data_IF_065979846294
#
_entry.id   IF_065979846294
#
_cell.length_a   1.000
_cell.length_b   1.000
_cell.length_c   1.000
_cell.angle_alpha   90.00
_cell.angle_beta   90.00
_cell.angle_gamma   90.00
#
_symmetry.space_group_name_H-M   'P 1'
#
loop_
_entity.id
_entity.type
_entity.pdbx_description
1 polymer ?
#
# COMPACT_ATOMS: atom_id res chain seq x y z
N UNK A 1 -1.68 -16.17 -5.69
CA UNK A 1 -0.42 -16.09 -4.72
C UNK A 1 0.17 -17.15 -4.02
N UNK A 2 -0.95 -17.19 -2.76
CA UNK A 2 -1.30 -18.58 -1.84
C UNK A 2 -1.32 -19.70 -2.61
N UNK A 3 -2.13 -19.27 -3.67
CA UNK A 3 -2.33 -20.88 -5.40
C UNK A 3 -1.49 -21.13 -5.80
N UNK A 4 0.08 -20.26 -5.71
CA UNK A 4 1.08 -20.65 -6.43
C UNK A 4 1.68 -21.47 -5.63
N UNK A 5 1.64 -21.82 -4.49
CA UNK A 5 2.59 -22.56 -3.54
C UNK A 5 1.80 -23.73 -3.21
N UNK A 6 2.39 -24.80 -3.33
CA UNK A 6 2.33 -26.30 -3.00
C UNK A 6 1.64 -25.89 -1.50
N UNK A 7 0.20 -27.06 -1.80
CA UNK A 7 -0.87 -27.07 -0.34
C UNK A 7 -0.32 -27.23 1.16
N UNK A 8 1.00 -27.93 1.20
CA UNK A 8 1.53 -27.94 2.29
C UNK A 8 1.80 -26.82 3.01
N UNK A 9 2.89 -25.71 1.96
CA UNK A 9 3.13 -24.66 2.00
C UNK A 9 2.53 -23.75 2.91
N UNK A 10 1.27 -23.51 2.29
CA UNK A 10 0.34 -22.53 2.26
C UNK A 10 0.08 -22.09 3.27
N UNK A 11 -0.12 -22.86 4.82
CA UNK A 11 -0.15 -22.35 6.07
C UNK A 11 0.60 -21.58 6.49
N UNK A 12 1.87 -22.19 6.17
CA UNK A 12 3.27 -21.44 7.18
C UNK A 12 3.20 -20.28 6.10
N UNK A 13 3.14 -20.04 4.75
CA UNK A 13 3.11 -18.37 4.17
C UNK A 13 2.24 -17.93 4.85
N UNK A 14 1.01 -18.33 5.08
CA UNK A 14 -0.03 -17.21 5.44
C UNK A 14 -0.03 -16.43 6.88
N UNK A 15 0.92 -17.92 7.94
CA UNK A 15 1.19 -17.26 8.93
C UNK A 15 2.12 -16.44 9.15
N UNK A 16 3.05 -16.34 7.90
CA UNK A 16 4.21 -15.41 8.25
C UNK A 16 4.06 -13.61 7.99
N UNK A 17 2.45 -13.71 7.20
CA UNK A 17 1.94 -12.57 6.62
C UNK A 17 1.02 -12.00 7.92
N UNK A 18 -0.04 -12.96 8.35
CA UNK A 18 -0.51 -12.95 10.20
C UNK A 18 0.93 -12.33 11.04
N UNK A 19 1.54 -12.73 11.14
CA UNK A 19 3.07 -12.19 11.64
C UNK A 19 3.17 -10.34 11.81
N UNK A 20 2.61 -10.37 11.21
CA UNK A 20 3.36 -8.63 10.54
C UNK A 20 2.48 -7.89 11.44
N UNK A 21 1.91 -7.25 12.19
CA UNK A 21 1.18 -6.63 13.08
C UNK A 21 1.13 -5.27 13.13
N UNK A 22 2.48 -4.48 12.06
CA UNK A 22 2.77 -2.77 11.80
C UNK A 22 1.70 -2.35 11.14
N UNK A 23 1.06 -0.74 11.04
CA UNK A 23 0.08 -0.60 10.05
C UNK A 23 1.08 -0.38 8.70
N UNK A 24 0.02 -0.36 7.78
CA UNK A 24 0.57 -0.79 6.41
C UNK A 24 -0.54 0.49 4.94
N UNK A 25 0.41 1.43 5.09
CA UNK A 25 0.07 1.88 4.07
C UNK A 25 0.27 1.66 2.89
N UNK A 26 -0.62 1.39 1.72
CA UNK A 26 -0.28 0.40 0.55
C UNK A 26 -0.74 2.12 -0.51
N UNK A 27 0.38 2.34 -0.75
CA UNK A 27 0.08 3.74 -2.05
C UNK A 27 0.14 2.88 -3.76
N UNK A 28 -0.71 3.42 -4.15
CA UNK A 28 -0.94 2.84 -5.57
C UNK A 28 -1.14 4.42 -6.48
N UNK A 29 -0.84 4.37 -7.71
CA UNK A 29 -1.16 5.27 -8.92
C UNK A 29 -2.03 4.81 -9.74
N UNK A 30 -2.91 5.49 -10.65
CA UNK A 30 -3.74 5.09 -11.68
C UNK A 30 -3.33 4.90 -12.72
N UNK A 31 -2.07 5.52 -13.52
CA UNK A 31 -1.28 5.45 -14.40
C UNK A 31 -0.98 4.30 -15.04
N UNK A 32 -0.97 3.26 -13.87
CA UNK A 32 0.05 1.70 -14.25
C UNK A 32 -0.75 0.80 -14.68
N UNK A 33 -0.56 -0.63 -15.39
CA UNK A 33 -1.24 -1.48 -15.86
C UNK A 33 -0.78 -2.92 -14.34
N UNK A 34 0.56 -2.55 -13.44
CA UNK A 34 0.91 -2.55 -12.39
C UNK A 34 0.67 -2.24 -11.30
N UNK A 35 0.34 -3.09 -10.19
CA UNK A 35 -0.19 -2.72 -8.99
C UNK A 35 -1.53 -2.20 -9.29
N UNK A 36 -2.51 -2.73 -9.44
CA UNK A 36 -4.18 -2.26 -9.54
C UNK A 36 -4.85 -2.08 -8.60
N UNK A 37 -5.89 -1.39 -8.24
CA UNK A 37 -6.39 -1.22 -7.09
C UNK A 37 -6.76 -2.20 -6.51
N UNK A 38 -7.61 -3.48 -7.28
CA UNK A 38 -8.02 -4.52 -6.87
C UNK A 38 -6.71 -5.56 -6.34
N UNK A 39 -5.66 -5.59 -6.93
CA UNK A 39 -4.36 -6.06 -6.88
C UNK A 39 -3.71 -6.26 -5.41
N UNK A 40 -3.59 -4.85 -5.27
CA UNK A 40 -3.04 -4.19 -3.83
C UNK A 40 -3.77 -4.64 -2.90
N UNK A 41 -5.35 -4.94 -3.14
CA UNK A 41 -6.17 -4.95 -1.64
C UNK A 41 -6.25 -6.11 -2.10
N UNK A 42 -6.05 -6.92 -2.72
CA UNK A 42 -5.71 -8.97 -2.33
C UNK A 42 -4.76 -9.32 -1.81
N UNK A 43 -3.21 -8.62 -2.23
CA UNK A 43 -2.39 -8.42 -1.32
C UNK A 43 -2.37 -7.85 -0.06
N UNK A 44 -2.78 -7.30 0.18
CA UNK A 44 -3.06 -6.76 1.60
C UNK A 44 -4.01 -7.59 2.57
N UNK A 45 -5.00 -8.15 1.72
CA UNK A 45 -6.00 -9.45 2.53
C UNK A 45 -4.87 -10.64 3.27
N UNK A 46 -3.56 -10.46 2.93
CA UNK A 46 -2.81 -11.87 3.56
C UNK A 46 -2.20 -11.04 5.07
N UNK A 47 -2.62 -9.70 5.04
CA UNK A 47 -1.75 -9.52 6.62
C UNK A 47 -3.23 -8.97 7.24
N UNK A 48 -3.41 -10.13 8.03
CA UNK A 48 -4.98 -10.13 8.58
C UNK A 48 -4.51 -9.16 10.10
N UNK A 49 -3.21 -9.23 10.46
CA UNK A 49 -3.07 -8.52 12.07
C UNK A 49 -2.80 -6.93 11.73
N UNK A 50 -2.39 -6.42 10.60
CA UNK A 50 -2.25 -4.84 10.31
C UNK A 50 -3.32 -4.23 10.12
N UNK A 51 -3.39 -2.97 10.99
CA UNK A 51 -4.56 -2.13 10.32
C UNK A 51 -3.97 -1.85 8.64
N UNK A 52 -4.67 -1.74 8.15
CA UNK A 52 -3.98 -1.46 6.73
C UNK A 52 -4.67 -0.22 5.93
N UNK A 53 -4.67 0.59 5.15
CA UNK A 53 -5.17 1.38 4.61
C UNK A 53 -4.64 1.34 3.28
N UNK A 54 -5.43 1.84 2.15
CA UNK A 54 -4.88 1.84 0.52
C UNK A 54 -5.29 3.27 -0.01
N UNK A 55 -4.53 4.24 -0.34
CA UNK A 55 -4.60 4.92 -1.13
C UNK A 55 -4.51 5.03 -3.21
N UNK A 56 -5.03 5.56 -3.45
CA UNK A 56 -4.57 5.82 -4.73
C UNK A 56 -4.16 7.44 -5.40
N UNK A 57 -2.81 7.46 -5.39
CA UNK A 57 -2.58 9.25 -5.43
C UNK A 57 -2.34 9.55 -7.23
N UNK A 58 -3.64 10.11 -7.52
CA UNK A 58 -3.11 11.15 -8.94
C UNK A 58 -1.88 12.41 -9.12
N UNK A 59 -1.94 12.05 -10.36
CA UNK A 59 -1.01 13.01 -10.74
C UNK A 59 -0.89 14.33 -10.29
N UNK A 60 -2.33 15.03 -10.09
CA UNK A 60 -2.40 16.52 -9.18
C UNK A 60 -2.21 16.17 -7.94
N UNK A 61 -2.45 14.84 -7.08
CA UNK A 61 -2.64 14.73 -5.33
C UNK A 61 -0.48 14.95 -5.20
N UNK A 62 0.22 14.60 -6.25
CA UNK A 62 1.69 14.59 -5.78
C UNK A 62 2.42 15.79 -6.84
N UNK A 63 1.37 16.37 -7.60
CA UNK A 63 2.25 17.49 -8.24
C UNK A 63 2.82 17.44 -9.21
N UNK A 64 2.61 16.18 -10.16
CA UNK A 64 3.26 15.14 -11.79
C UNK A 64 2.08 15.67 -12.92
N UNK A 65 2.98 16.18 -13.63
CA UNK A 65 2.08 14.79 -15.04
C UNK A 65 2.60 13.54 -14.78
N UNK A 66 1.57 12.87 -15.02
CA UNK A 66 1.74 11.60 -14.92
C UNK A 66 2.98 10.57 -15.05
N UNK A 67 3.39 10.76 -13.71
CA UNK A 67 4.20 9.68 -13.09
C UNK A 67 5.05 8.56 -13.83
N UNK A 68 3.57 7.64 -14.37
CA UNK A 68 3.84 6.25 -14.49
C UNK A 68 4.16 5.47 -13.51
N UNK A 69 4.34 4.15 -13.64
CA UNK A 69 4.51 3.17 -12.65
C UNK A 69 5.40 3.48 -11.57
N UNK A 70 7.08 4.45 -11.97
CA UNK A 70 8.37 4.21 -11.09
C UNK A 70 8.11 5.97 -11.29
N UNK A 71 7.10 6.65 -11.55
CA UNK A 71 7.69 8.26 -11.34
C UNK A 71 7.68 8.89 -9.83
N UNK A 72 7.43 7.61 -8.98
CA UNK A 72 7.40 8.11 -7.21
C UNK A 72 8.99 8.15 -6.50
N UNK A 73 9.38 7.13 -8.12
CA UNK A 73 10.96 7.10 -7.08
C UNK A 73 11.80 7.81 -7.91
N UNK A 74 11.33 9.08 -8.82
CA UNK A 74 12.17 9.71 -9.05
C UNK A 74 12.75 10.50 -8.11
N UNK A 75 14.12 11.29 -7.94
CA UNK A 75 14.82 12.38 -7.28
C UNK A 75 13.99 13.44 -7.34
N UNK A 76 13.16 14.17 -8.34
CA UNK A 76 12.50 15.35 -8.30
C UNK A 76 11.14 15.27 -7.31
N UNK A 77 11.02 14.23 -6.63
CA UNK A 77 9.75 14.06 -5.87
C UNK A 77 10.23 14.03 -4.38
N UNK A 78 11.31 14.25 -4.19
CA UNK A 78 11.79 14.06 -2.77
C UNK A 78 11.39 14.70 -1.87
N UNK A 79 11.15 16.25 -1.73
CA UNK A 79 10.52 17.40 -1.36
C UNK A 79 8.91 16.88 -1.30
N UNK A 80 8.37 16.22 -2.34
CA UNK A 80 6.90 15.70 -2.07
C UNK A 80 6.58 14.74 -1.36
N UNK A 81 6.39 13.47 -2.51
CA UNK A 81 6.05 12.11 -1.83
C UNK A 81 7.12 11.46 -0.74
N UNK A 82 8.19 12.04 -0.62
CA UNK A 82 9.05 10.94 0.12
C UNK A 82 9.05 12.19 1.33
N UNK A 83 8.82 13.19 1.53
CA UNK A 83 8.61 13.86 3.06
C UNK A 83 7.61 13.47 3.39
N UNK A 84 6.10 13.13 2.90
CA UNK A 84 4.92 12.69 3.08
C UNK A 84 5.00 11.33 3.60
N UNK A 85 6.03 10.57 3.00
CA UNK A 85 6.07 8.73 3.61
C UNK A 85 6.97 9.21 4.23
N UNK A 86 7.86 9.48 4.33
CA UNK A 86 8.36 9.85 5.98
C UNK A 86 8.01 10.64 7.28
N UNK A 87 7.09 11.44 6.90
CA UNK A 87 6.16 11.68 8.02
C UNK A 87 5.60 10.50 8.73
N UNK A 88 4.47 9.43 7.38
CA UNK A 88 3.89 8.70 7.56
C UNK A 88 4.52 7.42 8.60
N UNK A 89 5.83 7.17 8.25
CA UNK A 89 6.40 6.42 8.72
C UNK A 89 6.87 6.71 10.70
N UNK A 90 7.01 8.11 10.31
CA UNK A 90 7.69 9.00 11.46
C UNK A 90 6.49 8.91 12.80
N UNK A 91 4.95 9.09 12.19
CA UNK A 91 4.12 9.55 13.02
C UNK A 91 2.96 8.23 12.77
N UNK A 92 3.05 8.12 11.90
CA UNK A 92 1.32 6.79 11.71
C UNK A 92 0.31 7.66 11.30
N UNK A 93 0.70 8.69 10.52
CA UNK A 93 -0.31 9.75 10.34
C UNK A 93 -0.41 9.71 8.59
N UNK A 94 -1.37 9.19 8.02
CA UNK A 94 -1.78 9.29 6.78
C UNK A 94 -1.66 10.52 5.98
N UNK A 95 -0.65 11.11 5.08
CA UNK A 95 -0.74 12.32 4.58
C UNK A 95 -1.58 12.71 4.01
N UNK A 96 -2.49 11.59 2.85
CA UNK A 96 -3.00 11.64 1.76
C UNK A 96 -4.66 11.30 2.29
N UNK A 97 -5.44 11.67 3.09
CA UNK A 97 -6.91 11.28 3.98
C UNK A 97 -8.20 11.34 2.11
N UNK A 98 -7.45 12.47 1.37
CA UNK A 98 -8.22 12.88 -0.26
C UNK A 98 -8.42 11.41 -0.67
N UNK A 99 -7.40 11.15 -0.83
CA UNK A 99 -6.83 9.85 -1.83
C UNK A 99 -7.12 8.43 -1.47
N UNK A 100 -7.44 7.93 -0.25
CA UNK A 100 -8.38 6.72 0.58
C UNK A 100 -9.06 5.97 -0.50
N UNK A 101 -8.70 4.97 -1.00
CA UNK A 101 -9.69 3.93 -1.48
C UNK A 101 -10.63 2.76 -0.97
N UNK A 102 -8.96 2.55 0.28
CA UNK A 102 -9.84 1.47 1.18
C UNK A 102 -9.60 1.61 2.92
N UNK A 103 -10.37 2.17 2.89
CA UNK A 103 -9.60 2.65 4.75
C UNK A 103 -9.29 1.52 5.25
N UNK A 104 -9.47 0.04 5.00
CA UNK A 104 -9.39 -1.03 5.80
C UNK A 104 -10.39 -1.36 6.67
N UNK A 105 -10.45 -2.91 6.92
CA UNK A 105 -11.35 -3.18 7.62
C UNK A 105 -10.78 -3.17 9.57
N UNK A 106 -11.30 -2.75 10.59
CA UNK A 106 -10.92 -2.94 12.01
C UNK A 106 -10.41 -4.06 12.60
N UNK A 107 -9.34 -4.42 12.51
CA UNK A 107 -8.73 -5.94 12.84
C UNK A 107 -10.10 -6.72 14.10
N UNK A 108 -10.20 -7.45 13.79
CA UNK A 108 -11.36 -8.34 14.90
C UNK A 108 -10.38 -8.38 16.03
N UNK A 109 -11.10 -8.04 17.04
CA UNK A 109 -10.64 -8.03 18.29
C UNK A 109 -10.24 -9.49 18.79
#
# INVERSE_FOLDING_TARGET
MEASYPAAERPALLARFAAVRAPILAVGTPDGPFGTPAAIRRGLGYYVSSPRIQVQLTPSAIGAEAPGHFGLFHARRSGGFWADTLRWLSDGQNPWPDSVIDPGRPIPA
#
